data_IF_337248496977
#
_entry.id   IF_337248496977
#
_cell.length_a   1.000
_cell.length_b   1.000
_cell.length_c   1.000
_cell.angle_alpha   90.00
_cell.angle_beta   90.00
_cell.angle_gamma   90.00
#
_symmetry.space_group_name_H-M   'P 1'
#
loop_
_entity.id
_entity.type
_entity.pdbx_description
1 polymer ?
#
# COMPACT_ATOMS: atom_id res chain seq x y z
N UNK A 1 -11.39 -2.06 -15.19
CA UNK A 1 -9.76 -2.86 -14.71
C UNK A 1 -9.55 -1.58 -13.60
N UNK A 2 -9.08 -2.22 -12.91
CA UNK A 2 -8.41 -1.17 -11.59
C UNK A 2 -8.07 -0.10 -11.97
N UNK A 3 -7.53 1.16 -11.47
CA UNK A 3 -7.08 2.18 -11.36
C UNK A 3 -7.22 2.63 -10.07
N UNK A 4 -5.44 3.37 -9.97
CA UNK A 4 -5.53 3.49 -8.26
C UNK A 4 -6.19 5.61 -8.72
N UNK A 5 -7.16 5.48 -7.63
CA UNK A 5 -8.01 6.84 -6.95
C UNK A 5 -7.26 7.66 -5.90
N UNK A 6 -6.19 6.41 -5.02
CA UNK A 6 -5.70 7.47 -4.12
C UNK A 6 -4.72 6.40 -3.80
N UNK A 7 -3.53 7.32 -3.13
CA UNK A 7 -2.28 6.87 -3.14
C UNK A 7 -1.87 7.29 -1.78
N UNK A 8 -0.78 6.70 -1.07
CA UNK A 8 -0.61 7.12 0.20
C UNK A 8 0.64 6.30 0.26
N UNK A 9 1.96 7.00 0.82
CA UNK A 9 3.09 6.02 1.25
C UNK A 9 3.59 7.11 2.49
N UNK A 10 4.69 6.73 3.03
CA UNK A 10 5.09 6.75 3.97
C UNK A 10 7.02 7.02 3.99
N UNK A 11 7.58 7.65 4.04
CA UNK A 11 9.09 7.15 3.37
C UNK A 11 9.95 7.64 5.04
N UNK A 12 10.60 5.80 5.57
CA UNK A 12 11.53 6.01 6.68
C UNK A 12 12.74 5.88 6.51
N UNK A 13 13.47 6.00 7.28
CA UNK A 13 14.56 5.78 7.24
C UNK A 13 15.24 4.14 8.34
N UNK A 14 16.34 3.88 8.15
CA UNK A 14 16.70 2.62 8.72
C UNK A 14 16.33 2.59 10.47
N UNK A 15 16.47 3.91 10.79
CA UNK A 15 15.87 3.60 12.64
C UNK A 15 14.27 3.82 12.57
N UNK A 16 13.98 3.85 11.50
CA UNK A 16 11.97 3.67 11.18
C UNK A 16 11.85 5.74 12.02
N UNK A 17 12.72 6.13 11.84
CA UNK A 17 12.44 7.66 11.61
C UNK A 17 11.31 7.93 10.56
N UNK A 18 9.91 8.77 10.79
CA UNK A 18 9.50 9.31 9.22
C UNK A 18 10.41 10.04 8.86
N UNK A 19 10.73 10.28 7.27
CA UNK A 19 11.25 11.74 6.78
C UNK A 19 10.27 11.88 6.06
N UNK A 20 9.09 11.36 5.14
CA UNK A 20 8.12 11.95 4.58
C UNK A 20 6.88 11.15 4.03
N UNK A 21 5.96 11.83 4.20
CA UNK A 21 4.15 11.64 4.05
C UNK A 21 3.55 12.06 3.08
N UNK A 22 3.20 11.16 2.57
CA UNK A 22 1.96 11.31 1.15
C UNK A 22 1.22 10.84 1.29
N UNK A 23 -0.36 11.45 0.59
CA UNK A 23 -1.92 10.91 0.71
C UNK A 23 -2.48 11.60 -0.31
N UNK A 24 -3.04 11.71 -1.23
CA UNK A 24 -3.72 12.06 -2.71
C UNK A 24 -5.09 11.47 -3.13
N UNK A 25 -6.04 12.30 -3.69
CA UNK A 25 -6.88 11.69 -4.60
C UNK A 25 -6.89 11.65 -5.70
N UNK A 26 -6.63 11.50 -6.84
CA UNK A 26 -6.40 11.34 -8.23
C UNK A 26 -8.12 11.60 -8.68
N UNK A 27 -7.17 12.23 -10.10
CA UNK A 27 -8.56 12.81 -10.78
C UNK A 27 -8.68 11.27 -11.86
N UNK A 28 -10.08 10.88 -12.12
CA UNK A 28 -10.06 9.53 -12.68
C UNK A 28 -10.09 9.86 -14.45
N UNK A 29 -9.53 9.22 -15.10
CA UNK A 29 -9.69 9.04 -16.76
C UNK A 29 -11.34 9.44 -17.32
N UNK A 30 -11.65 10.31 -17.81
CA UNK A 30 -13.00 10.71 -18.57
C UNK A 30 -14.13 9.92 -18.73
N UNK A 31 -13.71 8.56 -19.14
CA UNK A 31 -14.02 7.42 -19.86
C UNK A 31 -14.44 6.29 -18.07
N UNK A 32 -13.52 6.05 -17.29
CA UNK A 32 -13.60 5.25 -16.45
C UNK A 32 -14.25 5.77 -15.31
N UNK A 33 -15.58 4.78 -15.45
CA UNK A 33 -16.79 5.39 -14.18
C UNK A 33 -15.83 4.84 -12.61
N UNK A 34 -16.68 5.03 -11.65
CA UNK A 34 -16.38 4.44 -10.25
C UNK A 34 -16.72 3.07 -10.35
N UNK A 35 -16.43 1.93 -9.55
CA UNK A 35 -17.06 0.65 -9.55
C UNK A 35 -17.54 1.13 -8.10
N UNK A 36 -18.81 1.10 -8.30
CA UNK A 36 -20.28 1.00 -7.12
C UNK A 36 -19.68 0.10 -5.28
N UNK A 37 -19.12 -1.29 -6.14
CA UNK A 37 -18.78 -2.20 -4.85
C UNK A 37 -17.14 -1.79 -4.52
N UNK A 38 -16.40 -0.98 -5.38
CA UNK A 38 -15.07 -0.18 -4.40
C UNK A 38 -15.47 0.64 -3.77
N UNK A 39 -16.31 1.90 -4.03
CA UNK A 39 -17.01 2.82 -3.81
C UNK A 39 -17.48 2.40 -2.59
N UNK A 40 -18.14 1.80 -2.05
CA UNK A 40 -18.55 1.16 -0.97
C UNK A 40 -17.82 0.88 -0.13
N UNK A 41 -16.57 0.37 -0.34
CA UNK A 41 -15.48 -0.21 0.60
C UNK A 41 -14.65 1.13 1.04
N UNK A 42 -14.23 2.03 -0.63
CA UNK A 42 -13.24 2.88 0.19
C UNK A 42 -14.17 4.26 0.86
N UNK A 43 -15.16 4.35 0.43
CA UNK A 43 -15.93 5.63 0.79
C UNK A 43 -15.86 6.72 -0.18
N UNK A 44 -15.30 6.91 -1.30
CA UNK A 44 -14.68 8.02 -1.93
C UNK A 44 -15.59 8.20 -3.19
N UNK A 45 -16.15 9.12 -3.01
CA UNK A 45 -16.93 9.65 -4.59
C UNK A 45 -16.69 9.98 -5.40
N UNK A 46 -17.47 10.32 -6.98
CA UNK A 46 -16.74 10.93 -8.09
C UNK A 46 -16.40 12.27 -7.38
N UNK A 47 -17.27 12.80 -7.38
CA UNK A 47 -17.47 14.13 -6.18
C UNK A 47 -16.24 14.70 -5.64
N UNK A 48 -15.95 13.85 -5.00
CA UNK A 48 -14.39 14.24 -4.20
C UNK A 48 -12.91 13.96 -5.05
N UNK A 49 -13.23 13.19 -6.27
CA UNK A 49 -11.92 12.96 -7.22
C UNK A 49 -12.32 13.97 -7.84
N UNK A 50 -13.34 14.72 -8.29
CA UNK A 50 -13.50 16.01 -9.16
C UNK A 50 -12.69 17.00 -8.47
N UNK A 51 -13.41 17.13 -7.52
CA UNK A 51 -13.08 18.09 -6.72
C UNK A 51 -11.60 18.32 -6.17
N UNK A 52 -10.81 17.42 -5.84
CA UNK A 52 -9.61 17.18 -4.82
C UNK A 52 -8.77 16.49 -5.41
N UNK A 53 -9.07 15.57 -6.64
CA UNK A 53 -8.24 14.98 -7.01
C UNK A 53 -7.27 15.44 -7.68
N UNK A 54 -5.86 15.20 -7.54
CA UNK A 54 -4.52 15.57 -8.17
C UNK A 54 -4.25 15.12 -9.51
N UNK A 55 -3.58 15.46 -10.48
CA UNK A 55 -3.09 14.89 -11.62
C UNK A 55 -2.40 14.04 -11.51
N UNK A 56 -2.68 12.40 -11.82
CA UNK A 56 -2.14 11.24 -11.56
C UNK A 56 -0.75 11.28 -12.38
N UNK A 57 -0.32 11.62 -13.53
CA UNK A 57 0.82 11.99 -13.76
C UNK A 57 2.08 12.42 -12.46
N UNK A 58 1.95 13.78 -12.70
CA UNK A 58 2.52 14.28 -11.31
C UNK A 58 2.65 13.81 -9.84
N UNK A 59 1.79 12.79 -10.03
CA UNK A 59 1.56 12.55 -8.18
C UNK A 59 2.84 11.33 -8.83
N UNK A 60 2.56 10.22 -9.70
CA UNK A 60 3.09 9.21 -10.54
C UNK A 60 4.61 9.41 -10.24
N UNK A 61 5.11 10.10 -10.78
CA UNK A 61 6.13 10.99 -10.97
C UNK A 61 6.98 11.00 -9.94
N UNK A 62 6.81 11.77 -9.08
CA UNK A 62 7.14 12.35 -7.57
C UNK A 62 7.27 10.84 -7.21
N UNK A 63 6.01 9.79 -6.94
CA UNK A 63 6.11 8.57 -6.41
C UNK A 63 7.53 7.95 -6.85
N UNK A 64 7.65 7.65 -8.00
CA UNK A 64 8.98 7.04 -8.60
C UNK A 64 10.50 7.67 -8.23
N UNK A 65 10.13 9.24 -8.09
CA UNK A 65 11.71 9.59 -7.57
C UNK A 65 11.80 8.99 -6.54
N UNK A 66 11.29 8.98 -5.35
CA UNK A 66 11.07 8.22 -4.35
C UNK A 66 11.72 6.80 -4.15
N UNK A 67 10.79 6.39 -5.22
CA UNK A 67 10.90 4.72 -5.15
C UNK A 67 12.71 4.41 -5.75
N UNK A 68 13.42 5.48 -6.61
CA UNK A 68 14.42 5.59 -7.03
C UNK A 68 15.66 5.71 -6.12
N UNK A 69 15.27 6.85 -5.48
CA UNK A 69 16.17 6.94 -4.15
C UNK A 69 16.01 5.94 -2.90
N UNK A 70 14.86 5.58 -2.44
CA UNK A 70 14.91 4.39 -1.80
C UNK A 70 15.73 2.99 -2.49
N UNK A 71 15.52 2.88 -3.50
CA UNK A 71 16.39 1.53 -4.35
C UNK A 71 17.43 1.99 -4.31
N UNK A 72 17.70 2.92 -4.52
CA UNK A 72 19.67 3.20 -4.72
C UNK A 72 20.11 3.23 -3.48
N UNK A 73 19.69 3.86 -2.64
CA UNK A 73 20.12 3.33 -1.28
C UNK A 73 19.99 2.50 -0.44
N UNK A 74 19.90 0.97 -1.66
CA UNK A 74 19.55 -0.42 -0.75
C UNK A 74 18.29 -0.51 0.13
N UNK A 75 16.77 0.65 -0.26
CA UNK A 75 15.78 0.40 0.64
C UNK A 75 15.43 -0.57 -0.26
N UNK A 76 13.48 -0.39 0.55
CA UNK A 76 12.80 -1.22 -0.47
C UNK A 76 11.54 -0.57 0.21
N UNK A 77 10.43 -0.98 -0.73
CA UNK A 77 9.26 -1.01 -0.85
C UNK A 77 8.52 -1.50 0.14
N UNK A 78 7.79 -1.70 0.36
CA UNK A 78 7.00 -2.09 1.22
C UNK A 78 5.56 -2.32 1.07
N UNK A 79 4.95 -3.27 0.69
CA UNK A 79 3.46 -3.13 0.76
C UNK A 79 2.51 -4.67 1.46
N UNK A 80 1.18 -4.40 2.14
CA UNK A 80 0.49 -5.41 2.67
C UNK A 80 -0.44 -6.09 0.74
N UNK A 81 0.36 -7.17 1.01
CA UNK A 81 -0.27 -7.39 -0.86
C UNK A 81 0.40 -6.50 -2.42
N UNK A 82 1.57 -6.55 -2.05
CA UNK A 82 2.19 -5.77 -3.05
C UNK A 82 1.85 -6.29 -4.09
N UNK A 83 1.64 -7.36 -4.80
CA UNK A 83 1.03 -7.77 -6.19
C UNK A 83 -0.08 -7.13 -6.70
N UNK A 84 -0.84 -6.55 -5.48
CA UNK A 84 -2.04 -5.54 -6.14
C UNK A 84 -1.37 -4.24 -6.55
N UNK A 85 -1.03 -3.76 -5.45
CA UNK A 85 -0.17 -2.53 -5.31
C UNK A 85 0.17 -2.23 -6.54
N UNK A 86 1.21 -3.33 -7.20
CA UNK A 86 2.24 -2.79 -8.15
C UNK A 86 1.46 -2.94 -9.61
N UNK A 87 0.30 -3.66 -9.61
CA UNK A 87 -0.28 -4.33 -10.51
C UNK A 87 -0.93 -2.92 -11.12
N UNK A 88 -1.88 -2.28 -9.70
CA UNK A 88 -2.64 -0.93 -10.01
C UNK A 88 -1.65 0.34 -10.35
N UNK A 89 -0.98 0.39 -9.54
CA UNK A 89 0.12 1.53 -10.10
C UNK A 89 0.95 1.65 -11.43
N UNK A 90 1.43 0.59 -12.28
CA UNK A 90 1.44 0.12 -13.38
C UNK A 90 0.23 0.34 -14.51
N UNK A 91 -0.75 -0.17 -13.94
CA UNK A 91 -2.03 0.22 -14.77
C UNK A 91 -1.91 1.35 -15.03
N UNK A 92 -2.14 2.44 -14.05
CA UNK A 92 -2.45 3.51 -13.59
C UNK A 92 -1.17 4.63 -14.52
N UNK A 93 0.05 4.05 -14.70
CA UNK A 93 1.20 4.62 -15.21
C UNK A 93 1.43 4.38 -16.73
N UNK A 94 0.69 3.43 -16.91
CA UNK A 94 0.39 3.30 -18.69
C UNK A 94 -0.42 4.15 -19.06
N UNK A 95 -1.52 4.12 -18.14
CA UNK A 95 -2.94 4.93 -18.87
C UNK A 95 -1.91 6.55 -19.17
N UNK A 96 -1.69 6.99 -18.08
CA UNK A 96 -1.32 8.12 -18.05
C UNK A 96 0.28 8.70 -18.76
N UNK A 97 0.59 7.82 -19.65
CA UNK A 97 1.98 7.83 -20.57
C UNK A 97 3.27 7.94 -19.96
N UNK A 98 3.12 6.86 -18.35
CA UNK A 98 4.31 6.95 -18.01
C UNK A 98 4.91 5.33 -18.26
N UNK A 99 6.09 5.38 -18.86
CA UNK A 99 6.62 4.03 -18.39
C UNK A 99 7.52 3.80 -17.61
N UNK A 100 7.62 4.14 -16.87
CA UNK A 100 8.17 3.89 -15.39
C UNK A 100 7.30 2.73 -14.85
N UNK A 101 8.03 1.84 -14.30
CA UNK A 101 7.11 0.55 -13.68
C UNK A 101 7.79 0.49 -12.39
N UNK A 102 7.14 -0.39 -11.29
CA UNK A 102 7.12 -0.39 -10.23
C UNK A 102 7.87 -1.78 -10.39
N UNK A 103 8.90 -2.31 -10.01
CA UNK A 103 9.47 -4.07 -10.20
C UNK A 103 9.24 -4.57 -9.05
N UNK A 104 8.39 -5.67 -9.44
CA UNK A 104 7.82 -6.27 -8.27
C UNK A 104 8.93 -6.63 -7.38
N UNK A 105 10.18 -7.45 -7.67
CA UNK A 105 11.25 -7.61 -6.54
C UNK A 105 12.16 -6.74 -5.88
N UNK A 106 11.77 -5.51 -6.26
CA UNK A 106 12.08 -4.25 -5.24
C UNK A 106 11.10 -4.05 -4.35
N UNK A 107 9.82 -4.95 -4.08
CA UNK A 107 8.48 -4.94 -3.46
C UNK A 107 9.29 -5.69 -1.61
N UNK A 108 8.72 -5.56 -0.53
CA UNK A 108 8.71 -6.27 0.57
C UNK A 108 6.99 -6.50 0.56
N UNK A 109 6.72 -7.55 0.70
CA UNK A 109 5.35 -7.85 0.90
C UNK A 109 4.85 -9.07 2.40
N UNK A 110 4.65 -7.85 2.87
CA UNK A 110 4.23 -7.94 4.79
C UNK A 110 3.05 -9.50 4.62
N UNK A 111 2.30 -9.54 3.60
CA UNK A 111 1.63 -10.60 3.80
C UNK A 111 2.05 -11.69 3.69
N UNK A 112 2.96 -12.14 2.33
CA UNK A 112 3.51 -13.21 2.03
C UNK A 112 4.55 -13.02 3.00
N UNK A 113 5.23 -12.70 3.63
CA UNK A 113 6.23 -13.03 3.90
C UNK A 113 6.09 -13.36 5.64
N UNK A 114 5.02 -12.92 6.08
CA UNK A 114 4.20 -13.45 7.56
C UNK A 114 3.35 -14.82 7.68
N UNK A 115 3.15 -14.81 6.11
CA UNK A 115 1.84 -16.10 6.70
C UNK A 115 2.78 -17.20 7.32
N UNK A 116 3.80 -17.97 7.25
CA UNK A 116 4.53 -18.97 8.12
C UNK A 116 4.58 -18.61 9.71
N UNK A 117 4.50 -16.98 10.11
CA UNK A 117 4.53 -16.65 11.35
C UNK A 117 2.82 -16.58 11.95
N UNK A 118 2.00 -15.89 10.84
CA UNK A 118 0.98 -15.54 11.81
C UNK A 118 0.14 -17.04 11.83
N UNK A 119 -0.06 -18.08 11.58
CA UNK A 119 -0.92 -18.89 11.82
C UNK A 119 -2.16 -18.76 11.57
N UNK A 120 -2.77 -17.79 10.63
CA UNK A 120 -4.36 -18.01 10.14
C UNK A 120 -4.52 -18.82 9.02
N UNK A 121 -5.78 -19.68 9.36
CA UNK A 121 -6.30 -20.44 8.63
C UNK A 121 -7.38 -20.58 8.36
N UNK A 122 -8.23 -20.97 7.04
CA UNK A 122 -9.31 -20.45 6.41
C UNK A 122 -10.41 -21.61 7.04
N UNK A 123 -11.39 -21.33 6.72
CA UNK A 123 -12.64 -22.25 6.83
C UNK A 123 -12.47 -24.09 6.84
N UNK A 124 -11.28 -24.62 6.25
CA UNK A 124 -11.34 -25.70 5.98
C UNK A 124 -9.58 -26.37 6.30
N UNK A 125 -9.08 -25.25 7.08
CA UNK A 125 -8.11 -25.67 8.73
C UNK A 125 -6.30 -25.56 7.48
N UNK A 126 -6.63 -24.85 6.30
CA UNK A 126 -5.80 -24.45 5.43
C UNK A 126 -4.51 -23.34 5.91
N UNK A 127 -3.48 -23.00 6.16
CA UNK A 127 -2.94 -21.90 6.10
C UNK A 127 -3.41 -20.91 4.85
N UNK A 128 -3.30 -19.67 5.30
CA UNK A 128 -3.82 -18.64 4.93
C UNK A 128 -3.00 -17.38 4.91
N UNK A 129 -3.07 -16.09 3.64
CA UNK A 129 -2.43 -14.91 4.08
C UNK A 129 -3.26 -14.43 5.10
N UNK A 130 -2.75 -14.03 6.12
CA UNK A 130 -3.19 -12.85 7.41
C UNK A 130 -3.64 -11.20 6.50
N UNK A 131 -4.77 -10.97 6.87
CA UNK A 131 -5.27 -9.47 6.77
C UNK A 131 -4.13 -8.39 6.83
N UNK A 132 -4.21 -7.25 6.59
CA UNK A 132 -3.36 -6.18 7.46
C UNK A 132 -3.46 -5.87 9.12
N UNK A 133 -4.71 -6.02 9.04
CA UNK A 133 -5.50 -5.61 10.82
C UNK A 133 -5.18 -7.11 11.44
N UNK A 134 -5.47 -8.20 10.76
CA UNK A 134 -5.12 -9.61 12.08
C UNK A 134 -3.34 -9.86 12.05
N UNK A 135 -2.19 -9.37 11.17
CA UNK A 135 -1.10 -9.14 11.23
C UNK A 135 -0.99 -8.10 12.22
N UNK A 136 -1.85 -6.91 11.53
CA UNK A 136 -1.44 -5.75 13.12
C UNK A 136 -1.63 -6.70 14.47
N UNK A 137 -2.79 -7.24 14.99
CA UNK A 137 -3.17 -8.09 16.47
C UNK A 137 -2.32 -9.08 16.76
N UNK A 138 -1.99 -9.87 16.23
CA UNK A 138 -1.13 -10.85 16.08
C UNK A 138 0.90 -10.36 16.02
N UNK A 139 1.07 -9.13 16.12
CA UNK A 139 2.18 -8.52 16.20
C UNK A 139 1.82 -7.58 17.42
N UNK A 140 1.09 -7.23 17.97
CA UNK A 140 0.71 -6.05 18.76
C UNK A 140 -0.17 -6.35 20.03
N UNK A 141 -0.78 -7.28 19.99
CA UNK A 141 -1.56 -8.03 20.93
C UNK A 141 -3.52 -7.16 20.66
N UNK A 142 -3.21 -6.01 20.16
CA UNK A 142 -4.44 -5.34 20.18
C UNK A 142 -5.06 -5.02 18.62
N UNK A 143 -6.02 -4.42 18.44
CA UNK A 143 -6.36 -4.25 17.18
C UNK A 143 -6.15 -2.79 17.24
N UNK A 144 -5.71 -2.58 15.58
CA UNK A 144 -5.50 -0.74 15.18
C UNK A 144 -7.01 -0.06 15.24
N UNK A 145 -7.55 -0.08 16.37
CA UNK A 145 -8.18 0.28 16.58
C UNK A 145 -8.43 1.95 16.16
N UNK A 146 -7.61 2.68 15.79
CA UNK A 146 -7.12 3.76 15.73
C UNK A 146 -6.89 4.51 14.15
N UNK A 147 -7.18 2.97 13.61
CA UNK A 147 -7.07 3.22 12.32
C UNK A 147 -8.60 2.84 11.66
N UNK A 148 -8.65 3.96 10.41
CA UNK A 148 -9.98 4.20 9.97
C UNK A 148 -10.03 3.16 8.66
N UNK A 149 -9.92 1.46 8.32
CA UNK A 149 -10.10 0.86 7.86
C UNK A 149 -10.21 1.34 6.08
N UNK A 150 -9.60 0.92 5.54
CA UNK A 150 -9.72 1.66 3.94
C UNK A 150 -9.25 3.03 3.92
N UNK A 151 -8.87 3.75 4.42
CA UNK A 151 -8.15 5.27 4.29
C UNK A 151 -6.77 4.59 3.90
N UNK A 152 -6.19 4.64 2.91
CA UNK A 152 -5.15 4.22 2.68
C UNK A 152 -3.74 4.57 3.45
N UNK A 153 -4.07 6.06 3.58
CA UNK A 153 -2.78 6.38 5.18
C UNK A 153 -3.15 5.58 6.32
N UNK A 154 -4.05 5.49 6.68
CA UNK A 154 -4.16 4.51 7.87
C UNK A 154 -3.55 2.98 7.57
N UNK A 155 -3.83 2.47 6.05
CA UNK A 155 -3.49 0.87 5.81
C UNK A 155 -1.91 0.97 5.79
N UNK A 156 -1.50 1.85 4.96
CA UNK A 156 0.14 1.80 5.37
C UNK A 156 0.95 2.81 6.60
N UNK A 157 0.05 3.22 7.32
CA UNK A 157 0.33 2.96 9.15
C UNK A 157 0.57 1.80 9.56
N UNK A 158 -0.50 1.12 9.09
CA UNK A 158 -0.64 0.05 9.75
C UNK A 158 0.35 -0.99 8.73
N UNK A 159 0.72 -1.46 7.64
CA UNK A 159 1.47 -1.93 7.12
C UNK A 159 2.67 -1.37 7.50
N UNK A 160 3.70 -0.30 7.93
CA UNK A 160 4.84 0.08 8.07
C UNK A 160 5.00 -0.31 9.69
N UNK A 161 3.79 -0.57 10.77
CA UNK A 161 4.15 -1.11 11.69
C UNK A 161 4.70 -2.75 12.19
N UNK A 162 3.62 -3.24 11.42
CA UNK A 162 4.03 -4.37 10.91
C UNK A 162 5.18 -5.09 10.75
N UNK A 163 5.34 -4.08 9.48
CA UNK A 163 7.06 -4.23 8.78
C UNK A 163 7.98 -4.19 10.03
N UNK A 164 7.94 -3.02 10.90
CA UNK A 164 9.07 -3.10 11.42
C UNK A 164 9.15 -3.91 13.05
N UNK A 165 8.22 -4.35 13.40
CA UNK A 165 7.82 -5.27 14.44
C UNK A 165 8.07 -6.42 13.86
N UNK A 166 7.67 -7.33 12.90
CA UNK A 166 8.42 -8.12 12.16
C UNK A 166 9.54 -8.04 11.82
N UNK A 167 10.56 -6.97 12.08
CA UNK A 167 11.95 -7.02 11.58
C UNK A 167 12.32 -7.41 13.06
N UNK A 168 11.79 -6.63 13.75
CA UNK A 168 11.73 -6.73 15.86
C UNK A 168 11.94 -8.16 15.99
N UNK A 169 10.86 -9.10 15.49
CA UNK A 169 10.65 -10.27 16.02
C UNK A 169 11.98 -10.97 15.21
N UNK A 170 12.46 -10.98 14.31
CA UNK A 170 13.58 -11.78 13.29
C UNK A 170 13.00 -12.42 12.38
N UNK A 171 11.41 -11.85 12.15
CA UNK A 171 10.66 -13.06 11.12
C UNK A 171 11.11 -12.57 9.54
N UNK A 172 12.01 -11.23 9.27
CA UNK A 172 12.49 -11.09 8.30
C UNK A 172 13.71 -10.27 8.45
N UNK A 173 14.30 -10.45 7.34
CA UNK A 173 15.95 -9.66 7.47
C UNK A 173 15.73 -8.81 6.30
N UNK A 174 15.47 -7.27 6.45
CA UNK A 174 15.52 -6.40 5.18
C UNK A 174 15.92 -5.46 5.51
#
# INVERSE_FOLDING_TARGET
>A
KQVCIELAYIVFDYDFVELYRYRSYWKLPPFVPINVYAQNVHGISEEVLRSQGLDPRQCLEQFYDWVDRIVSCGGVVVAHNAAFDVAVIDRTSQMNGITRTLAREKCFCTMQRSKQYAGCKNKRGQQRNPKNSELYEILHGTSPAWAKLHSALDDVRVTAMNFHSGRKRGWWNV
#
